data_IF_047619262838
#
_entry.id   IF_047619262838
#
_cell.length_a   1.000
_cell.length_b   1.000
_cell.length_c   1.000
_cell.angle_alpha   90.00
_cell.angle_beta   90.00
_cell.angle_gamma   90.00
#
_symmetry.space_group_name_H-M   'P 1'
#
loop_
_entity.id
_entity.type
_entity.pdbx_description
1 polymer ?
#
# COMPACT_ATOMS: atom_id res chain seq x y z
N UNK A 1 52.41 51.95 -19.06
CA UNK A 1 50.70 52.90 -19.02
C UNK A 1 50.92 53.31 -17.67
N UNK A 2 49.96 54.24 -17.14
CA UNK A 2 50.23 55.02 -16.20
C UNK A 2 48.90 54.58 -15.03
N UNK A 3 49.02 54.05 -13.43
CA UNK A 3 48.56 53.80 -12.78
C UNK A 3 47.29 54.26 -13.06
N UNK A 4 46.56 54.89 -13.53
CA UNK A 4 45.20 55.35 -13.76
C UNK A 4 44.76 54.57 -15.02
N UNK A 5 45.14 53.94 -15.52
CA UNK A 5 44.90 53.68 -16.95
C UNK A 5 44.98 51.72 -16.68
N UNK A 6 45.56 51.46 -16.17
CA UNK A 6 45.52 50.25 -15.46
C UNK A 6 44.70 49.76 -14.71
N UNK A 7 43.82 51.02 -13.44
CA UNK A 7 42.19 50.84 -13.31
C UNK A 7 41.40 50.61 -14.24
N UNK A 8 41.54 51.70 -14.86
CA UNK A 8 40.42 51.89 -16.05
C UNK A 8 40.07 50.27 -16.73
N UNK A 9 41.44 49.86 -17.37
CA UNK A 9 41.41 48.21 -18.03
C UNK A 9 41.13 47.51 -17.23
N UNK A 10 41.28 47.18 -15.62
CA UNK A 10 40.42 46.26 -14.55
C UNK A 10 39.11 46.69 -14.46
N UNK A 11 38.67 47.74 -14.42
CA UNK A 11 37.27 48.01 -14.23
C UNK A 11 36.71 47.45 -15.30
N UNK A 12 36.94 47.89 -16.58
CA UNK A 12 36.39 47.26 -17.71
C UNK A 12 36.58 45.55 -17.48
N UNK A 13 37.42 45.16 -17.24
CA UNK A 13 37.07 44.09 -17.55
C UNK A 13 36.60 43.17 -16.35
N UNK A 14 36.27 43.75 -14.91
CA UNK A 14 35.90 43.13 -14.43
C UNK A 14 34.04 43.46 -14.56
N UNK A 15 33.40 44.52 -15.25
CA UNK A 15 32.69 44.93 -16.12
C UNK A 15 32.22 43.70 -16.52
N UNK A 16 33.10 43.54 -17.50
CA UNK A 16 33.49 42.54 -19.00
C UNK A 16 32.65 40.83 -17.79
N UNK A 17 33.48 40.66 -17.05
CA UNK A 17 33.50 39.48 -16.36
C UNK A 17 32.17 39.59 -15.85
N UNK A 18 31.27 40.21 -15.20
CA UNK A 18 30.22 40.27 -14.08
C UNK A 18 29.24 39.92 -15.31
N UNK A 19 29.21 40.43 -16.78
CA UNK A 19 27.65 39.78 -17.73
C UNK A 19 27.42 38.34 -17.86
N UNK A 20 28.89 37.63 -18.20
CA UNK A 20 28.77 36.32 -17.76
C UNK A 20 28.35 35.54 -16.48
N UNK A 21 28.85 36.43 -15.60
CA UNK A 21 28.69 36.01 -14.45
C UNK A 21 27.13 35.90 -14.01
N UNK A 22 26.37 37.08 -14.34
CA UNK A 22 25.05 37.29 -14.40
C UNK A 22 24.16 36.50 -15.18
N UNK A 23 24.65 36.38 -16.54
CA UNK A 23 23.57 35.56 -17.66
C UNK A 23 23.74 33.86 -16.71
N UNK A 24 24.90 33.29 -16.26
CA UNK A 24 24.88 32.31 -16.19
C UNK A 24 24.21 31.87 -14.59
N UNK A 25 24.88 32.71 -13.44
CA UNK A 25 24.51 32.75 -12.34
C UNK A 25 23.41 33.46 -11.24
N UNK A 26 22.54 34.00 -12.02
CA UNK A 26 21.47 34.72 -11.44
C UNK A 26 20.76 33.92 -10.92
N UNK A 27 20.30 34.18 -9.98
CA UNK A 27 19.49 33.00 -8.74
C UNK A 27 18.20 33.27 -9.27
N UNK A 28 16.91 32.18 -10.21
CA UNK A 28 15.81 32.32 -9.61
C UNK A 28 14.79 32.85 -8.75
N UNK A 29 14.03 33.83 -8.68
CA UNK A 29 13.93 34.52 -7.90
C UNK A 29 12.05 33.84 -7.60
N UNK A 30 11.78 33.04 -6.40
CA UNK A 30 10.44 32.14 -5.77
C UNK A 30 9.46 33.39 -5.80
N UNK A 31 8.35 33.50 -6.01
CA UNK A 31 7.35 33.62 -5.84
C UNK A 31 6.83 33.87 -4.56
N UNK A 32 7.46 35.36 -4.00
CA UNK A 32 7.06 36.31 -2.56
C UNK A 32 6.96 37.34 -2.41
N UNK A 33 5.80 37.63 -3.44
CA UNK A 33 4.89 38.88 -3.22
C UNK A 33 3.81 38.80 -4.56
N UNK A 34 2.37 38.75 -4.09
CA UNK A 34 1.24 38.27 -4.81
C UNK A 34 1.54 38.98 -6.11
N UNK A 35 1.21 38.63 -7.68
CA UNK A 35 0.67 38.98 -8.38
C UNK A 35 1.79 39.37 -9.69
N UNK A 36 2.82 38.44 -9.58
CA UNK A 36 4.17 39.21 -10.33
C UNK A 36 4.85 37.57 -11.26
N UNK A 37 4.55 37.33 -12.38
CA UNK A 37 5.16 35.92 -13.48
C UNK A 37 6.67 35.96 -12.59
N UNK A 38 6.46 34.67 -12.09
CA UNK A 38 8.01 33.88 -11.99
C UNK A 38 9.28 34.33 -13.37
N UNK A 39 10.26 35.24 -12.58
CA UNK A 39 11.23 35.25 -13.94
C UNK A 39 12.27 33.91 -13.94
N UNK A 40 12.24 33.65 -15.26
CA UNK A 40 13.55 32.37 -15.33
C UNK A 40 14.57 32.89 -14.74
N UNK A 41 15.43 32.64 -14.01
CA UNK A 41 16.86 32.80 -13.59
C UNK A 41 17.97 32.67 -14.72
N UNK A 42 19.18 32.90 -14.13
CA UNK A 42 20.05 32.70 -15.27
C UNK A 42 20.34 31.58 -15.81
N UNK A 43 21.25 31.51 -16.99
CA UNK A 43 20.97 30.12 -17.45
C UNK A 43 21.06 28.52 -16.63
N UNK A 44 21.84 28.50 -15.64
CA UNK A 44 21.89 27.47 -14.30
C UNK A 44 21.01 27.40 -13.97
N UNK A 45 20.12 28.42 -13.45
CA UNK A 45 19.17 28.47 -12.68
C UNK A 45 17.98 27.66 -13.81
N UNK A 46 17.93 28.12 -15.04
CA UNK A 46 16.80 27.32 -15.99
C UNK A 46 17.46 25.87 -16.27
N UNK A 47 18.59 25.39 -16.54
CA UNK A 47 19.12 23.82 -16.48
C UNK A 47 18.64 23.68 -14.97
N UNK A 48 18.95 23.67 -14.33
CA UNK A 48 18.45 23.61 -12.76
C UNK A 48 16.73 23.00 -12.61
N UNK A 49 16.23 24.09 -13.13
CA UNK A 49 14.85 23.61 -13.20
C UNK A 49 14.07 22.77 -14.37
N UNK A 50 15.10 23.12 -15.51
CA UNK A 50 14.85 21.75 -16.91
C UNK A 50 14.93 20.66 -16.47
N UNK A 51 16.30 20.48 -15.96
CA UNK A 51 16.76 18.93 -15.27
C UNK A 51 16.50 18.68 -14.00
N UNK A 52 15.91 19.37 -13.21
CA UNK A 52 15.07 19.13 -12.10
C UNK A 52 16.09 18.78 -10.78
N UNK A 53 17.28 19.57 -11.40
CA UNK A 53 18.17 19.63 -10.36
C UNK A 53 18.60 20.20 -9.65
N UNK A 54 17.53 21.44 -9.71
CA UNK A 54 17.66 22.66 -8.35
C UNK A 54 17.06 22.54 -6.91
N UNK A 55 17.16 22.58 -5.70
CA UNK A 55 17.16 22.51 -4.79
C UNK A 55 16.28 23.72 -4.60
N UNK A 56 15.42 24.73 -4.82
CA UNK A 56 14.60 25.56 -4.04
C UNK A 56 14.25 25.58 -2.54
N UNK A 57 14.25 24.17 -1.90
CA UNK A 57 13.50 24.52 -0.50
C UNK A 57 14.84 25.16 0.52
N UNK A 58 15.70 25.57 0.58
CA UNK A 58 16.83 25.83 1.33
C UNK A 58 16.70 26.64 1.95
N UNK A 59 15.82 27.87 1.65
CA UNK A 59 15.77 29.07 1.81
C UNK A 59 14.33 28.59 3.05
N UNK A 60 13.84 27.76 3.17
CA UNK A 60 12.65 27.24 4.37
C UNK A 60 13.14 26.74 5.26
N UNK A 61 14.53 26.68 5.66
CA UNK A 61 14.59 26.09 6.57
C UNK A 61 14.11 26.64 7.97
N UNK A 62 14.27 26.38 9.00
CA UNK A 62 14.35 27.23 10.02
C UNK A 62 15.66 28.17 10.35
N UNK A 63 15.20 29.58 10.43
CA UNK A 63 17.04 29.98 10.63
C UNK A 63 17.37 29.62 12.30
N UNK A 64 15.95 29.76 13.22
CA UNK A 64 16.67 29.59 14.63
C UNK A 64 17.27 28.55 14.72
N UNK A 65 17.31 27.46 13.85
CA UNK A 65 17.57 26.54 14.42
C UNK A 65 19.50 26.04 14.15
N UNK A 66 20.61 25.60 14.77
CA UNK A 66 21.27 25.16 15.04
C UNK A 66 22.16 24.42 13.55
N UNK A 67 20.65 23.99 13.23
CA UNK A 67 21.14 22.95 11.79
C UNK A 67 21.07 24.18 10.69
N UNK A 68 20.77 25.76 11.03
CA UNK A 68 21.13 26.43 9.68
C UNK A 68 22.63 26.67 9.47
N UNK A 69 23.01 26.08 10.85
CA UNK A 69 24.39 26.63 10.84
C UNK A 69 25.66 26.05 10.13
N UNK A 70 24.76 24.85 10.31
CA UNK A 70 25.49 23.49 9.40
C UNK A 70 25.29 23.14 8.10
N UNK A 71 24.04 23.67 7.38
CA UNK A 71 23.47 24.47 6.19
C UNK A 71 24.31 25.17 5.42
N UNK A 72 24.70 26.33 6.08
CA UNK A 72 25.26 27.55 5.96
C UNK A 72 26.65 27.17 5.41
N UNK A 73 27.41 26.02 6.09
CA UNK A 73 28.57 25.63 6.27
C UNK A 73 28.74 24.97 4.98
N UNK A 74 27.99 24.01 4.52
CA UNK A 74 27.81 22.73 3.57
C UNK A 74 28.05 21.83 4.24
N UNK A 75 27.85 21.71 5.67
CA UNK A 75 27.64 20.52 6.37
C UNK A 75 26.13 19.65 6.67
N UNK A 76 25.56 19.91 5.30
CA UNK A 76 23.70 19.76 5.16
C UNK A 76 23.78 17.79 5.89
N UNK A 77 24.60 16.95 5.67
CA UNK A 77 24.43 15.58 5.89
C UNK A 77 24.32 15.58 7.32
N UNK A 78 25.56 15.84 8.08
CA UNK A 78 25.56 16.05 9.64
C UNK A 78 24.66 16.97 10.15
N UNK A 79 23.84 17.90 9.68
CA UNK A 79 22.56 18.49 10.00
C UNK A 79 21.61 17.63 9.94
N UNK A 80 21.27 16.82 8.98
CA UNK A 80 20.35 15.72 8.73
C UNK A 80 20.76 14.75 9.95
N UNK A 81 22.11 14.17 10.28
CA UNK A 81 21.99 13.00 10.89
C UNK A 81 21.50 13.45 12.65
N UNK A 82 21.92 14.76 13.00
CA UNK A 82 21.62 15.45 14.06
C UNK A 82 20.15 15.49 14.37
N UNK A 83 19.34 15.76 13.44
CA UNK A 83 18.02 16.22 13.07
C UNK A 83 16.99 14.95 13.74
N UNK A 84 17.94 13.43 12.40
CA UNK A 84 17.75 12.03 12.82
C UNK A 84 17.83 11.85 14.58
N UNK A 85 18.87 11.73 15.25
CA UNK A 85 18.80 12.07 16.42
C UNK A 85 17.92 12.68 17.59
N UNK A 86 17.71 13.88 16.72
CA UNK A 86 16.41 14.07 17.49
C UNK A 86 15.07 13.94 17.89
N UNK A 87 14.64 13.50 16.16
CA UNK A 87 13.53 12.53 15.52
C UNK A 87 13.63 11.53 16.66
N UNK A 88 14.12 10.83 16.58
CA UNK A 88 14.35 9.59 17.48
C UNK A 88 14.10 9.61 19.02
N UNK A 89 14.72 10.77 20.23
CA UNK A 89 14.51 11.07 21.32
C UNK A 89 13.47 11.84 21.16
N UNK A 90 12.56 12.31 20.73
CA UNK A 90 11.01 13.09 20.85
C UNK A 90 10.09 12.03 20.53
N UNK A 91 10.43 11.15 19.64
CA UNK A 91 9.75 9.66 19.39
C UNK A 91 9.67 9.18 21.19
N UNK A 92 10.74 8.77 21.39
CA UNK A 92 10.77 8.26 22.74
C UNK A 92 10.04 8.68 23.41
N UNK A 93 9.95 9.90 24.19
CA UNK A 93 9.68 11.11 24.60
C UNK A 93 8.35 11.27 24.47
N UNK A 94 6.98 10.49 23.55
CA UNK A 94 6.06 10.66 22.84
C UNK A 94 5.96 12.05 22.26
N UNK A 95 6.77 13.33 22.33
CA UNK A 95 6.73 14.45 21.98
C UNK A 95 6.45 14.84 20.40
N UNK A 96 5.44 14.11 19.76
CA UNK A 96 4.35 14.22 18.62
C UNK A 96 4.58 15.40 17.79
N UNK A 97 4.19 16.44 18.45
CA UNK A 97 4.53 18.39 18.08
C UNK A 97 5.86 18.59 17.34
N UNK A 98 6.74 18.18 18.22
CA UNK A 98 8.17 18.98 18.04
C UNK A 98 8.82 17.68 16.97
N UNK A 99 8.55 16.40 17.20
CA UNK A 99 8.77 14.99 16.24
C UNK A 99 8.26 15.81 14.72
N UNK A 100 7.30 16.37 14.84
CA UNK A 100 6.27 16.59 13.53
C UNK A 100 7.48 17.40 12.74
N UNK A 101 7.61 18.80 13.79
CA UNK A 101 8.91 19.98 13.10
C UNK A 101 9.98 19.72 12.55
N UNK A 102 10.63 18.56 13.78
CA UNK A 102 12.55 18.27 13.32
C UNK A 102 12.18 17.15 12.11
N UNK A 103 10.68 16.71 11.52
CA UNK A 103 10.70 15.87 10.40
C UNK A 103 10.47 16.69 9.45
N UNK A 104 10.18 18.14 9.09
CA UNK A 104 9.41 19.25 8.44
C UNK A 104 11.45 19.55 8.39
N UNK A 105 12.21 20.14 9.05
CA UNK A 105 13.29 20.08 8.88
C UNK A 105 14.24 18.83 8.06
N UNK A 106 14.56 17.94 8.31
CA UNK A 106 14.54 17.12 7.82
C UNK A 106 14.80 17.08 6.29
N UNK A 107 13.11 17.12 5.68
CA UNK A 107 12.74 16.73 4.21
C UNK A 107 13.09 18.13 3.66
N UNK A 108 13.01 19.26 4.25
CA UNK A 108 14.26 20.35 3.67
C UNK A 108 15.24 20.54 3.38
N UNK A 109 16.17 19.67 4.01
CA UNK A 109 17.60 19.37 3.77
C UNK A 109 17.89 18.29 2.70
N UNK A 110 16.87 17.31 2.99
CA UNK A 110 17.19 16.15 2.08
C UNK A 110 15.92 15.58 1.79
N UNK A 111 15.18 16.51 0.76
CA UNK A 111 13.85 16.36 0.11
C UNK A 111 14.25 15.02 -1.10
N UNK A 112 14.77 15.09 -1.45
CA UNK A 112 15.55 13.61 -2.46
C UNK A 112 15.90 12.45 -1.60
N UNK A 113 15.87 12.23 -0.28
CA UNK A 113 16.39 11.72 -0.12
C UNK A 113 15.05 9.94 0.36
N UNK A 114 14.90 9.70 -0.80
CA UNK A 114 13.70 8.52 -0.45
C UNK A 114 13.46 7.76 0.88
N UNK A 115 14.21 7.29 1.52
CA UNK A 115 14.25 6.96 2.67
C UNK A 115 13.62 7.79 3.91
N UNK A 116 13.49 9.08 3.84
CA UNK A 116 13.00 9.93 4.85
C UNK A 116 11.57 10.06 4.80
N UNK A 117 11.11 10.00 3.49
CA UNK A 117 9.80 10.03 3.40
C UNK A 117 9.31 8.46 3.74
N UNK A 118 9.86 7.28 3.18
CA UNK A 118 9.35 6.42 3.52
C UNK A 118 9.25 6.03 5.05
N UNK A 119 10.33 6.06 5.79
CA UNK A 119 10.96 5.93 7.32
C UNK A 119 9.63 6.70 7.68
N UNK A 120 9.71 8.18 7.41
CA UNK A 120 9.14 8.83 8.66
C UNK A 120 7.04 9.12 8.31
N UNK A 121 6.67 8.84 7.11
CA UNK A 121 5.56 8.30 6.84
C UNK A 121 4.95 6.64 6.92
N UNK A 122 5.68 6.09 7.30
CA UNK A 122 5.77 4.69 8.39
C UNK A 122 5.97 4.74 9.40
N UNK A 123 6.59 5.59 9.83
CA UNK A 123 6.59 5.93 11.17
C UNK A 123 5.27 6.53 12.03
N UNK A 124 4.66 7.81 11.22
CA UNK A 124 3.34 8.58 11.70
C UNK A 124 2.18 7.12 11.62
N UNK A 125 1.95 6.99 10.30
CA UNK A 125 1.00 5.41 10.11
C UNK A 125 0.77 4.49 10.63
N UNK A 126 2.30 3.84 11.10
CA UNK A 126 2.30 2.57 12.31
C UNK A 126 2.75 2.79 13.34
N UNK A 127 3.81 3.55 13.60
CA UNK A 127 4.11 3.78 15.33
C UNK A 127 3.62 4.27 16.19
N UNK A 128 3.36 5.93 15.62
CA UNK A 128 2.67 6.71 16.44
C UNK A 128 1.19 6.42 16.60
N UNK A 129 0.49 5.87 15.47
CA UNK A 129 -0.99 5.74 15.29
C UNK A 129 -1.24 4.80 16.36
N UNK A 130 -0.56 3.86 16.90
CA UNK A 130 -0.73 2.73 17.63
C UNK A 130 -0.53 2.99 18.81
N UNK A 131 -0.20 4.20 19.55
CA UNK A 131 -0.05 4.78 20.84
C UNK A 131 -1.36 5.69 21.27
N UNK A 132 -2.12 5.69 20.24
CA UNK A 132 -3.32 6.60 20.43
C UNK A 132 -4.14 5.58 20.82
N UNK A 133 -5.31 5.96 21.95
CA UNK A 133 -6.43 5.23 22.41
C UNK A 133 -7.88 5.05 21.36
N UNK A 134 -8.02 6.53 20.63
CA UNK A 134 -9.07 6.64 20.33
C UNK A 134 -9.10 6.03 18.19
N UNK A 135 -9.52 5.26 18.07
CA UNK A 135 -10.10 5.25 16.71
C UNK A 135 -9.47 6.60 15.38
N UNK A 136 -10.36 7.07 15.72
CA UNK A 136 -10.32 8.51 15.25
C UNK A 136 -8.90 8.98 15.23
N UNK A 137 -8.29 8.95 16.52
CA UNK A 137 -6.74 9.62 16.04
C UNK A 137 -5.61 8.87 15.62
N UNK A 138 -5.99 7.09 15.93
CA UNK A 138 -5.44 6.20 14.78
C UNK A 138 -5.91 6.44 13.30
N UNK A 139 -6.68 7.24 12.98
CA UNK A 139 -6.69 7.39 11.65
C UNK A 139 -5.83 8.85 11.09
N UNK A 140 -6.31 9.93 11.75
CA UNK A 140 -5.90 10.92 12.08
C UNK A 140 -4.36 10.85 11.43
N UNK A 141 -3.69 10.02 12.29
CA UNK A 141 -1.69 9.35 12.09
C UNK A 141 -1.79 8.97 10.63
N UNK A 142 -2.55 8.33 10.43
CA UNK A 142 -2.57 7.39 9.80
C UNK A 142 -2.87 7.99 7.95
N UNK A 143 -3.65 9.06 8.17
CA UNK A 143 -3.78 9.92 7.22
C UNK A 143 -2.73 10.86 7.21
N UNK A 144 -2.21 11.48 8.02
CA UNK A 144 -0.57 12.38 8.32
C UNK A 144 0.19 11.14 7.12
N UNK A 145 0.83 10.36 7.65
CA UNK A 145 1.73 9.63 6.94
C UNK A 145 1.50 9.56 5.51
N UNK A 146 0.15 9.40 5.54
CA UNK A 146 -0.31 9.07 3.56
C UNK A 146 0.19 9.99 3.22
N UNK A 147 -0.26 11.90 3.71
CA UNK A 147 -0.22 13.51 3.00
C UNK A 147 1.46 13.03 3.26
N UNK A 148 2.07 13.04 3.98
CA UNK A 148 3.23 13.07 4.15
C UNK A 148 4.38 12.58 3.10
N UNK A 149 3.94 11.04 2.60
CA UNK A 149 4.60 10.40 1.35
C UNK A 149 4.05 11.00 0.15
N UNK A 150 3.41 11.56 0.32
CA UNK A 150 2.32 12.00 -1.26
C UNK A 150 3.36 13.64 -1.33
N UNK A 151 3.18 14.43 -0.44
CA UNK A 151 4.56 15.46 -0.81
C UNK A 151 6.06 14.46 -0.82
N UNK A 152 6.17 13.39 -0.67
CA UNK A 152 7.59 12.78 -1.09
C UNK A 152 7.37 12.82 -2.43
N UNK A 153 5.91 12.25 -3.07
CA UNK A 153 5.97 12.54 -4.61
C UNK A 153 6.34 13.11 -4.98
N UNK A 154 5.48 14.34 -4.57
CA UNK A 154 5.92 15.66 -5.44
C UNK A 154 7.25 16.00 -5.94
N UNK A 155 8.20 15.82 -4.74
CA UNK A 155 9.34 16.22 -4.26
C UNK A 155 10.28 15.07 -5.67
N UNK A 156 9.74 14.12 -5.80
CA UNK A 156 9.83 12.90 -6.61
C UNK A 156 9.30 12.45 -7.49
N UNK A 157 8.93 12.86 -8.16
CA UNK A 157 8.04 12.46 -8.94
C UNK A 157 8.04 10.73 -10.02
N UNK A 158 9.12 10.69 -10.32
CA UNK A 158 9.54 9.73 -11.03
C UNK A 158 10.01 8.67 -9.85
N UNK A 159 9.62 8.15 -8.72
CA UNK A 159 10.41 7.63 -7.76
C UNK A 159 9.25 6.61 -7.17
N UNK A 160 9.15 5.29 -8.28
CA UNK A 160 8.11 4.51 -8.20
C UNK A 160 7.89 3.98 -6.79
N UNK A 161 9.01 4.00 -6.01
CA UNK A 161 9.04 3.44 -4.57
C UNK A 161 8.29 4.23 -3.63
N UNK A 162 7.92 5.69 -3.61
CA UNK A 162 6.63 6.66 -3.25
C UNK A 162 5.28 6.28 -3.52
N UNK A 163 5.03 5.78 -4.42
CA UNK A 163 3.71 5.30 -5.08
C UNK A 163 3.35 4.35 -4.64
N UNK A 164 4.15 2.95 -4.46
CA UNK A 164 4.24 2.06 -3.86
C UNK A 164 4.01 2.07 -2.43
N UNK A 165 4.27 2.96 -1.73
CA UNK A 165 4.58 3.36 -0.02
C UNK A 165 3.33 3.86 0.13
N UNK A 166 2.20 4.79 -0.43
CA UNK A 166 1.03 5.49 -0.32
C UNK A 166 0.40 3.96 -0.71
N UNK A 167 0.46 3.24 -1.64
CA UNK A 167 -0.47 2.16 -1.94
C UNK A 167 -0.34 1.57 -0.69
N UNK A 168 0.31 0.76 -0.04
CA UNK A 168 1.14 0.38 1.22
C UNK A 168 -0.19 1.10 2.01
N UNK A 169 0.26 2.02 2.54
CA UNK A 169 -0.65 2.83 3.70
C UNK A 169 -2.07 2.80 3.39
N UNK A 170 -2.34 3.23 2.14
CA UNK A 170 -3.99 3.33 1.82
C UNK A 170 -4.23 1.83 2.06
N UNK A 171 -3.76 0.60 1.04
CA UNK A 171 -4.08 -0.91 1.18
C UNK A 171 -4.70 -1.39 2.08
N UNK A 172 -3.04 -1.70 2.59
CA UNK A 172 -2.90 -2.51 3.75
C UNK A 172 -2.63 -2.05 5.15
N UNK A 173 -2.46 -1.15 5.45
CA UNK A 173 -2.64 -0.49 6.66
C UNK A 173 -3.69 0.19 7.25
N UNK A 174 -4.59 0.78 6.26
CA UNK A 174 -6.04 1.08 6.76
C UNK A 174 -6.84 -0.45 6.37
N UNK A 175 -6.92 -1.02 5.31
CA UNK A 175 -7.59 -2.16 5.19
C UNK A 175 -7.87 -3.62 5.76
N UNK A 176 -5.83 -3.96 6.87
CA UNK A 176 -6.02 -4.77 7.07
C UNK A 176 -5.04 -4.73 8.85
N UNK A 177 -5.62 -3.13 9.33
CA UNK A 177 -5.49 -3.48 10.69
C UNK A 177 -6.66 -3.67 11.39
N UNK A 178 -6.78 -4.09 12.66
CA UNK A 178 -7.63 -4.46 13.53
C UNK A 178 -8.70 -3.13 13.07
N UNK A 179 -9.06 -2.25 13.46
CA UNK A 179 -9.54 -0.87 13.09
C UNK A 179 -9.84 -1.14 11.77
N UNK A 180 -9.42 -1.94 10.75
CA UNK A 180 -10.03 -2.06 9.41
C UNK A 180 -11.45 -1.17 8.96
N UNK A 181 -12.25 -2.06 9.95
CA UNK A 181 -13.90 -1.81 9.30
C UNK A 181 -14.14 0.03 9.93
N UNK A 182 -13.39 0.54 11.01
CA UNK A 182 -13.59 1.84 10.94
C UNK A 182 -12.81 2.90 9.82
N UNK A 183 -11.51 2.15 9.84
CA UNK A 183 -10.60 3.08 8.91
C UNK A 183 -11.62 2.90 7.24
N UNK A 184 -11.39 1.75 6.61
CA UNK A 184 -12.32 1.53 5.31
C UNK A 184 -13.79 3.03 5.16
N UNK A 185 -14.61 3.08 6.59
CA UNK A 185 -15.63 3.87 6.78
C UNK A 185 -15.39 5.05 7.19
N UNK A 186 -14.48 5.57 7.48
CA UNK A 186 -13.46 6.74 7.65
C UNK A 186 -12.91 7.24 6.39
N UNK A 187 -12.02 6.47 5.73
CA UNK A 187 -11.56 7.02 4.38
C UNK A 187 -12.88 7.05 3.69
N UNK A 188 -13.77 7.20 3.62
CA UNK A 188 -15.07 7.67 2.44
C UNK A 188 -16.10 8.70 3.35
N UNK A 189 -15.61 8.64 4.72
CA UNK A 189 -16.30 9.89 5.51
C UNK A 189 -15.46 10.01 6.44
N UNK A 190 -14.59 11.21 6.42
CA UNK A 190 -13.79 11.25 7.11
C UNK A 190 -14.39 11.59 8.50
N UNK A 191 -13.90 11.42 9.91
CA UNK A 191 -14.39 11.81 10.85
C UNK A 191 -14.06 13.62 11.62
N UNK A 192 -13.17 13.74 10.76
CA UNK A 192 -12.62 15.27 10.66
C UNK A 192 -14.02 16.33 10.35
N UNK A 193 -14.35 16.89 10.97
CA UNK A 193 -15.54 18.05 11.02
C UNK A 193 -15.31 19.05 9.95
N UNK A 194 -13.85 19.32 9.56
CA UNK A 194 -13.95 20.23 8.09
C UNK A 194 -13.67 19.40 6.79
N UNK A 195 -14.22 18.27 6.83
CA UNK A 195 -15.13 17.71 5.55
C UNK A 195 -16.67 17.54 5.47
N UNK A 196 -17.21 17.59 6.69
CA UNK A 196 -18.38 17.82 6.64
C UNK A 196 -18.77 16.04 6.36
N UNK A 197 -18.22 14.97 6.50
CA UNK A 197 -18.84 13.69 6.40
C UNK A 197 -18.46 13.14 5.20
N UNK A 198 -17.17 14.20 4.44
CA UNK A 198 -17.18 13.71 3.01
C UNK A 198 -15.72 12.78 3.57
N UNK A 199 -15.24 11.65 2.19
CA UNK A 199 -13.70 11.54 2.34
C UNK A 199 -12.32 13.08 2.69
N UNK A 200 -11.58 12.97 2.49
CA UNK A 200 -10.90 13.78 2.74
C UNK A 200 -10.18 13.94 1.52
N UNK A 201 -10.53 14.99 0.78
CA UNK A 201 -10.23 15.36 -0.70
C UNK A 201 -8.74 15.45 -1.02
N UNK A 202 -7.75 15.66 0.05
CA UNK A 202 -6.44 15.43 -0.49
C UNK A 202 -5.95 14.18 -0.62
N UNK A 203 -6.86 13.16 -0.04
CA UNK A 203 -5.94 11.35 -0.45
C UNK A 203 -7.05 10.82 -1.16
N UNK A 204 -8.46 11.33 -0.93
CA UNK A 204 -9.16 10.57 -1.65
C UNK A 204 -10.57 11.56 -1.81
N UNK A 205 -9.83 12.02 -3.39
CA UNK A 205 -10.52 12.83 -3.56
C UNK A 205 -12.25 12.48 -4.28
N UNK A 206 -12.28 11.15 -4.85
CA UNK A 206 -13.55 10.22 -5.24
C UNK A 206 -14.48 9.72 -4.11
N UNK A 207 -13.71 9.82 -2.76
CA UNK A 207 -14.62 9.28 -1.91
C UNK A 207 -14.66 7.71 -2.24
N UNK A 208 -13.79 6.38 -3.37
CA UNK A 208 -13.59 5.62 -3.24
C UNK A 208 -13.06 4.53 -2.15
N UNK A 209 -13.72 3.22 -2.30
CA UNK A 209 -12.62 2.52 -1.54
C UNK A 209 -11.10 2.83 -1.34
N UNK A 210 -10.76 2.26 -0.36
CA UNK A 210 -9.13 2.72 -0.22
C UNK A 210 -8.24 1.60 -0.50
N UNK A 211 -8.36 0.31 -1.14
CA UNK A 211 -8.11 -0.51 -1.99
C UNK A 211 -8.43 -0.14 -3.29
N UNK A 212 -9.08 0.43 -3.87
CA UNK A 212 -9.27 1.12 -5.16
C UNK A 212 -7.93 2.37 -5.24
N UNK A 213 -8.31 3.33 -4.19
CA UNK A 213 -7.04 3.78 -4.19
C UNK A 213 -6.05 3.59 -4.42
N UNK A 214 -5.50 2.45 -3.33
CA UNK A 214 -4.05 1.60 -3.38
C UNK A 214 -3.71 1.15 -4.39
N UNK A 215 -5.06 0.83 -5.39
CA UNK A 215 -5.36 -0.07 -6.61
C UNK A 215 -4.41 1.29 -7.47
N UNK A 216 -4.56 1.97 -7.81
CA UNK A 216 -3.94 3.29 -8.58
C UNK A 216 -2.86 4.23 -8.03
N UNK A 217 -2.64 3.70 -6.86
CA UNK A 217 -0.88 4.13 -6.39
C UNK A 217 -0.16 3.14 -7.16
N UNK A 218 -0.54 1.82 -7.10
CA UNK A 218 0.39 0.77 -7.15
C UNK A 218 0.27 0.78 -8.74
N UNK A 219 -0.64 1.31 -9.58
CA UNK A 219 -0.31 1.63 -10.93
C UNK A 219 0.89 2.12 -11.56
N UNK A 220 0.53 3.40 -11.07
CA UNK A 220 1.68 4.17 -10.87
C UNK A 220 3.06 4.05 -10.68
N UNK A 221 3.09 3.49 -9.37
CA UNK A 221 4.35 3.02 -8.91
C UNK A 221 4.69 1.71 -10.02
N UNK A 222 4.45 1.21 -10.77
CA UNK A 222 4.21 0.19 -11.96
C UNK A 222 4.58 1.12 -12.81
N UNK A 223 3.56 2.03 -13.86
CA UNK A 223 4.46 2.72 -14.62
C UNK A 223 5.71 3.77 -14.34
N UNK A 224 6.02 3.90 -13.64
CA UNK A 224 7.34 5.28 -12.88
C UNK A 224 8.16 4.24 -13.04
N UNK A 225 8.30 2.68 -12.34
CA UNK A 225 8.90 1.35 -13.06
C UNK A 225 9.84 1.32 -14.05
N UNK A 226 8.63 1.52 -15.10
CA UNK A 226 9.26 1.40 -16.53
C UNK A 226 10.06 2.58 -16.97
N UNK A 227 9.80 3.53 -15.97
CA UNK A 227 11.42 4.54 -16.77
C UNK A 227 12.60 4.02 -16.57
N UNK A 228 13.38 4.66 -18.13
CA UNK A 228 14.73 3.61 -17.81
C UNK A 228 15.57 3.96 -17.20
N UNK A 229 15.65 4.95 -16.31
CA UNK A 229 16.88 5.75 -15.52
C UNK A 229 16.15 5.22 -13.66
N UNK A 230 14.78 4.41 -13.62
CA UNK A 230 14.86 4.32 -12.70
C UNK A 230 14.64 2.72 -11.78
N UNK A 231 15.06 2.01 -11.24
CA UNK A 231 15.05 1.32 -10.25
C UNK A 231 14.62 1.00 -9.30
N UNK A 232 14.04 0.41 -8.69
CA UNK A 232 13.01 0.16 -7.30
C UNK A 232 13.72 -0.71 -6.36
N UNK A 233 14.14 -0.80 -4.66
CA UNK A 233 14.60 -1.59 -3.94
C UNK A 233 14.11 -1.94 -3.01
N UNK A 234 12.85 -1.87 -3.04
CA UNK A 234 11.67 -2.49 -1.93
C UNK A 234 11.68 -4.03 -1.74
N UNK A 235 11.78 -4.26 -3.10
CA UNK A 235 11.06 -6.02 -3.04
C UNK A 235 11.62 -6.38 -4.86
N UNK A 236 11.28 -7.38 -4.87
CA UNK A 236 11.69 -8.39 -6.28
C UNK A 236 10.76 -8.06 -7.15
N UNK A 237 10.70 -7.82 -8.75
CA UNK A 237 10.52 -6.88 -9.55
C UNK A 237 8.77 -7.89 -9.66
N UNK A 238 8.76 -8.64 -9.69
CA UNK A 238 7.43 -9.67 -10.17
C UNK A 238 7.01 -9.56 -9.18
N UNK A 239 7.66 -9.26 -7.66
CA UNK A 239 6.58 -8.94 -6.18
C UNK A 239 5.60 -7.05 -6.91
N UNK A 240 6.73 -7.05 -6.77
CA UNK A 240 6.14 -5.35 -6.88
C UNK A 240 5.25 -4.93 -8.24
N UNK A 241 5.12 -5.27 -9.67
CA UNK A 241 4.59 -5.23 -10.38
C UNK A 241 2.89 -6.07 -10.24
N UNK A 242 3.18 -7.16 -8.97
CA UNK A 242 1.84 -8.23 -8.60
C UNK A 242 0.38 -6.81 -8.28
N UNK A 243 0.49 -5.81 -7.45
CA UNK A 243 -0.04 -5.35 -6.36
C UNK A 243 -0.87 -5.00 -7.05
N UNK A 244 -1.22 -4.14 -8.35
CA UNK A 244 -2.51 -3.76 -8.35
C UNK A 244 -3.07 -4.49 -8.50
N UNK A 245 -3.59 -5.81 -9.45
CA UNK A 245 -4.37 -6.83 -9.57
C UNK A 245 -4.89 -7.07 -7.32
N UNK A 246 -3.61 -7.02 -6.90
CA UNK A 246 -3.96 -7.88 -5.63
C UNK A 246 -4.61 -6.50 -4.85
N UNK A 247 -4.25 -5.32 -5.02
CA UNK A 247 -5.12 -4.81 -4.46
C UNK A 247 -6.68 -3.96 -4.81
N UNK A 248 -7.22 -5.24 -5.89
CA UNK A 248 -8.45 -5.21 -6.29
C UNK A 248 -9.09 -6.48 -5.90
N UNK A 249 -7.73 -7.59 -5.46
CA UNK A 249 -8.59 -8.61 -5.19
C UNK A 249 -8.98 -8.29 -3.79
N UNK A 250 -7.86 -7.47 -2.99
CA UNK A 250 -8.01 -7.31 -1.22
C UNK A 250 -9.52 -6.49 -1.46
N UNK A 251 -9.84 -5.45 -2.59
CA UNK A 251 -11.29 -4.58 -2.62
C UNK A 251 -12.27 -5.73 -2.37
N UNK A 252 -12.40 -6.56 -3.36
CA UNK A 252 -13.54 -7.63 -3.81
C UNK A 252 -13.65 -8.42 -1.91
N UNK A 253 -12.55 -9.14 -1.49
CA UNK A 253 -12.74 -9.95 -0.41
C UNK A 253 -13.14 -9.07 0.55
N UNK A 254 -12.57 -7.89 0.84
CA UNK A 254 -13.08 -6.53 1.89
C UNK A 254 -14.43 -6.30 2.01
N UNK A 255 -15.05 -6.04 0.71
CA UNK A 255 -16.64 -6.06 0.63
C UNK A 255 -17.22 -6.86 1.31
N UNK A 256 -16.98 -8.08 0.74
CA UNK A 256 -17.52 -9.28 0.84
C UNK A 256 -17.88 -9.73 2.36
N UNK A 257 -16.84 -9.69 2.57
CA UNK A 257 -16.52 -9.80 4.17
C UNK A 257 -17.31 -9.02 5.00
N UNK A 258 -17.69 -7.92 4.27
CA UNK A 258 -18.77 -6.75 4.86
C UNK A 258 -20.23 -6.71 4.80
N UNK A 259 -20.50 -7.92 3.78
CA UNK A 259 -21.66 -8.42 3.60
C UNK A 259 -22.01 -8.04 2.26
N UNK A 260 -21.29 -7.59 1.39
CA UNK A 260 -22.30 -7.58 0.17
C UNK A 260 -21.69 -8.58 -0.89
N UNK A 261 -23.13 -9.21 -1.64
CA UNK A 261 -23.15 -10.37 -2.03
C UNK A 261 -23.64 -10.00 -4.01
N UNK A 262 -23.92 -8.91 -4.16
CA UNK A 262 -24.20 -8.27 -5.22
C UNK A 262 -23.27 -8.86 -6.55
N UNK A 263 -23.91 -8.58 -8.17
CA UNK A 263 -23.15 -8.54 -8.92
C UNK A 263 -21.63 -7.37 -8.95
N UNK A 264 -21.73 -6.34 -7.67
CA UNK A 264 -20.54 -5.25 -7.90
C UNK A 264 -19.54 -6.08 -7.20
N UNK A 265 -19.72 -6.96 -6.13
CA UNK A 265 -18.66 -8.04 -5.65
C UNK A 265 -18.00 -9.45 -6.32
N UNK A 266 -19.18 -9.81 -7.19
CA UNK A 266 -18.61 -10.80 -8.43
C UNK A 266 -17.98 -10.07 -9.63
N UNK A 267 -18.14 -8.84 -9.96
CA UNK A 267 -17.40 -8.25 -10.61
C UNK A 267 -16.06 -7.46 -10.67
N UNK A 268 -15.79 -7.50 -8.91
CA UNK A 268 -15.00 -6.80 -8.31
C UNK A 268 -13.52 -8.24 -8.16
N UNK A 269 -14.50 -9.32 -8.09
CA UNK A 269 -13.05 -10.54 -8.14
C UNK A 269 -13.36 -10.94 -9.52
N UNK A 270 -14.05 -10.58 -10.42
CA UNK A 270 -13.61 -10.86 -12.03
C UNK A 270 -12.57 -10.16 -12.53
N UNK A 271 -12.94 -8.65 -12.14
CA UNK A 271 -11.78 -8.03 -12.45
C UNK A 271 -10.37 -8.04 -12.10
N UNK A 272 -10.58 -8.80 -10.75
CA UNK A 272 -9.35 -8.84 -10.01
C UNK A 272 -8.68 -9.98 -10.81
N UNK A 273 -9.54 -11.09 -10.84
CA UNK A 273 -8.96 -11.75 -12.00
C UNK A 273 -7.94 -11.64 -13.13
N UNK A 274 -9.31 -11.10 -14.45
CA UNK A 274 -8.76 -10.37 -15.18
C UNK A 274 -7.51 -9.52 -15.37
N UNK A 275 -7.23 -8.48 -13.82
CA UNK A 275 -6.15 -7.72 -13.76
C UNK A 275 -5.02 -8.87 -13.77
N UNK A 276 -4.95 -9.91 -12.95
CA UNK A 276 -3.94 -10.98 -12.74
C UNK A 276 -3.39 -11.58 -13.86
N UNK A 277 -4.35 -12.41 -14.20
CA UNK A 277 -4.29 -13.66 -15.30
C UNK A 277 -3.87 -12.61 -16.77
N UNK A 278 -4.84 -11.91 -17.31
CA UNK A 278 -4.42 -11.14 -18.49
C UNK A 278 -3.84 -10.33 -18.38
N UNK A 279 -3.43 -9.32 -17.31
CA UNK A 279 -2.71 -8.26 -17.25
C UNK A 279 -1.07 -8.86 -16.68
N UNK A 280 -0.96 -8.96 -15.49
CA UNK A 280 0.28 -8.90 -14.66
C UNK A 280 0.48 -10.65 -15.02
N UNK A 281 -0.20 -11.62 -15.76
CA UNK A 281 0.46 -13.02 -15.82
C UNK A 281 0.46 -12.98 -17.30
N UNK A 282 0.60 -12.61 -18.55
CA UNK A 282 0.91 -11.59 -19.14
C UNK A 282 1.93 -10.93 -19.80
N UNK A 283 2.51 -10.17 -18.67
CA UNK A 283 3.70 -9.62 -18.57
C UNK A 283 5.10 -10.42 -18.49
N UNK A 284 5.68 -9.69 -19.48
CA UNK A 284 7.12 -10.20 -19.51
C UNK A 284 7.92 -9.91 -18.30
N UNK A 285 8.59 -11.23 -18.01
CA UNK A 285 9.48 -10.89 -16.82
C UNK A 285 10.82 -11.42 -17.72
N UNK A 286 12.05 -10.93 -17.47
CA UNK A 286 13.36 -10.89 -17.97
C UNK A 286 14.07 -11.32 -16.86
N UNK A 287 14.63 -12.62 -17.25
CA UNK A 287 15.13 -13.62 -15.85
C UNK A 287 16.64 -14.08 -16.46
N UNK A 288 17.54 -14.41 -15.52
CA UNK A 288 18.62 -15.68 -16.21
C UNK A 288 18.62 -16.61 -17.03
N UNK A 289 17.84 -16.86 -17.08
CA UNK A 289 16.51 -18.07 -18.18
C UNK A 289 15.74 -17.54 -19.40
N UNK A 290 16.61 -16.23 -19.77
CA UNK A 290 15.40 -15.62 -20.73
C UNK A 290 14.48 -14.72 -19.93
N UNK A 291 13.59 -14.50 -21.37
CA UNK A 291 12.37 -13.94 -20.70
C UNK A 291 10.96 -14.85 -20.73
N UNK A 292 9.65 -14.80 -20.00
CA UNK A 292 9.03 -15.75 -19.39
C UNK A 292 7.59 -14.51 -19.12
N UNK A 293 6.91 -14.67 -19.51
CA UNK A 293 5.24 -14.64 -18.74
C UNK A 293 4.96 -15.65 -17.91
N UNK A 294 4.52 -14.96 -16.64
CA UNK A 294 3.50 -16.20 -15.57
C UNK A 294 3.10 -17.13 -15.78
N UNK A 295 1.42 -16.71 -16.64
CA UNK A 295 0.35 -16.78 -17.14
C UNK A 295 0.58 -17.81 -18.39
N UNK A 296 2.15 -18.12 -18.70
CA UNK A 296 2.30 -18.86 -20.19
C UNK A 296 2.32 -20.20 -19.94
N UNK A 297 1.29 -21.27 -20.73
CA UNK A 297 1.05 -22.42 -21.42
C UNK A 297 2.07 -23.31 -21.24
N UNK A 298 2.22 -24.37 -21.26
CA UNK A 298 3.50 -24.88 -21.34
C UNK A 298 4.05 -25.44 -23.18
N UNK A 299 2.70 -24.94 -24.12
CA UNK A 299 3.20 -25.02 -25.32
C UNK A 299 3.54 -23.52 -25.47
N UNK A 300 2.73 -22.43 -25.08
CA UNK A 300 4.00 -20.95 -25.15
C UNK A 300 5.27 -21.00 -24.52
N UNK A 301 5.48 -21.72 -23.38
CA UNK A 301 7.11 -21.76 -23.02
C UNK A 301 7.81 -22.44 -23.97
N UNK A 302 7.30 -23.60 -24.83
CA UNK A 302 8.35 -24.46 -25.90
C UNK A 302 8.60 -23.02 -26.61
N UNK A 303 7.73 -22.48 -26.86
CA UNK A 303 7.72 -21.70 -28.27
C UNK A 303 8.59 -20.47 -27.52
N UNK A 304 8.50 -19.89 -26.50
CA UNK A 304 9.69 -19.19 -25.91
C UNK A 304 10.99 -19.42 -25.79
N UNK A 305 11.34 -20.68 -25.58
CA UNK A 305 12.57 -21.48 -25.93
C UNK A 305 12.96 -21.41 -27.06
N UNK A 306 12.08 -22.51 -28.17
CA UNK A 306 12.60 -22.66 -29.47
C UNK A 306 13.50 -21.25 -30.00
N UNK A 307 12.61 -19.97 -29.60
CA UNK A 307 12.86 -18.51 -30.13
C UNK A 307 14.07 -17.82 -29.19
N UNK A 308 14.54 -18.47 -28.42
CA UNK A 308 15.48 -17.97 -27.58
C UNK A 308 16.82 -19.16 -27.95
N UNK A 309 17.95 -18.80 -28.19
CA UNK A 309 19.05 -19.31 -28.68
C UNK A 309 20.17 -19.39 -27.11
N UNK A 310 19.51 -18.85 -26.49
CA UNK A 310 20.67 -18.83 -25.29
C UNK A 310 20.36 -19.24 -24.28
N UNK A 311 18.88 -19.79 -24.17
CA UNK A 311 18.30 -20.43 -22.78
C UNK A 311 17.63 -21.44 -23.14
N UNK A 312 17.99 -22.83 -22.90
CA UNK A 312 16.65 -23.96 -22.41
C UNK A 312 15.57 -24.15 -22.10
N UNK A 313 14.54 -24.58 -23.09
CA UNK A 313 13.08 -24.76 -21.95
C UNK A 313 12.88 -25.52 -20.18
N UNK A 314 14.22 -26.14 -20.10
CA UNK A 314 14.40 -26.44 -18.76
C UNK A 314 14.97 -25.30 -17.81
N UNK A 315 15.60 -24.53 -18.80
CA UNK A 315 15.97 -22.92 -17.33
C UNK A 315 14.69 -22.19 -17.32
N UNK A 316 13.77 -22.11 -18.35
CA UNK A 316 12.55 -21.14 -18.68
C UNK A 316 11.31 -21.48 -17.54
N UNK A 317 11.62 -22.90 -17.31
CA UNK A 317 10.45 -23.91 -16.84
C UNK A 317 11.20 -23.65 -15.11
N UNK A 318 12.54 -23.62 -14.69
CA UNK A 318 12.94 -23.08 -13.37
C UNK A 318 12.75 -21.56 -12.83
N UNK A 319 12.67 -20.88 -13.80
CA UNK A 319 12.29 -19.48 -13.51
C UNK A 319 11.01 -19.27 -13.32
N UNK A 320 10.41 -19.99 -14.09
CA UNK A 320 8.52 -19.85 -14.45
C UNK A 320 8.38 -20.20 -13.07
N UNK A 321 8.41 -21.08 -12.90
CA UNK A 321 8.47 -21.82 -11.44
C UNK A 321 8.79 -21.33 -10.06
N UNK A 322 10.08 -20.65 -10.14
CA UNK A 322 10.31 -19.84 -9.10
C UNK A 322 9.42 -18.45 -9.07
N UNK A 323 8.99 -17.95 -10.38
CA UNK A 323 8.79 -16.79 -9.81
C UNK A 323 6.46 -16.68 -9.67
N UNK A 324 6.18 -18.06 -10.47
CA UNK A 324 5.23 -18.40 -9.80
C UNK A 324 5.11 -18.60 -8.51
N UNK A 325 6.14 -19.03 -7.92
CA UNK A 325 5.81 -19.53 -6.21
C UNK A 325 6.56 -17.98 -5.51
N UNK A 326 7.43 -17.27 -6.01
CA UNK A 326 7.11 -16.40 -5.63
C UNK A 326 6.62 -15.68 -4.66
N UNK A 327 5.26 -15.08 -6.11
CA UNK A 327 4.23 -14.35 -6.21
C UNK A 327 2.95 -15.05 -5.58
N UNK A 328 2.87 -16.64 -5.53
CA UNK A 328 1.39 -17.56 -5.64
C UNK A 328 0.96 -17.46 -6.85
N UNK A 329 1.28 -17.37 -7.84
CA UNK A 329 0.84 -16.82 -9.21
C UNK A 329 -0.47 -17.31 -9.32
N UNK A 330 -0.31 -18.85 -9.16
CA UNK A 330 -1.22 -19.97 -9.60
C UNK A 330 -2.40 -20.08 -8.29
N UNK A 331 -2.41 -19.99 -6.88
CA UNK A 331 -2.87 -19.68 -6.23
C UNK A 331 -3.98 -18.48 -6.42
N UNK A 332 -3.64 -17.20 -6.79
CA UNK A 332 -4.35 -16.05 -6.76
C UNK A 332 -5.61 -15.97 -7.98
N UNK A 333 -4.50 -16.97 -9.02
CA UNK A 333 -5.47 -16.86 -10.28
C UNK A 333 -6.66 -17.97 -10.20
N UNK A 334 -6.26 -18.78 -9.10
CA UNK A 334 -7.16 -20.06 -9.08
C UNK A 334 -8.37 -19.24 -8.13
N UNK A 335 -7.74 -18.77 -7.00
CA UNK A 335 -9.02 -18.09 -6.34
C UNK A 335 -9.54 -17.41 -6.53
N UNK A 336 -9.28 -16.04 -7.27
CA UNK A 336 -9.95 -15.02 -8.06
C UNK A 336 -10.80 -15.67 -9.08
N UNK A 337 -11.06 -16.57 -9.41
CA UNK A 337 -11.67 -17.39 -10.24
C UNK A 337 -12.81 -18.13 -9.22
N UNK A 338 -12.27 -18.77 -8.48
CA UNK A 338 -13.16 -19.51 -7.54
C UNK A 338 -14.25 -18.57 -6.48
N UNK A 339 -13.74 -17.82 -5.75
CA UNK A 339 -14.41 -16.53 -5.44
C UNK A 339 -15.60 -15.40 -6.40
N UNK A 340 -15.30 -15.81 -7.42
CA UNK A 340 -16.31 -15.17 -8.55
C UNK A 340 -17.82 -16.23 -9.08
N UNK A 341 -17.17 -17.54 -8.71
CA UNK A 341 -18.22 -18.56 -8.99
C UNK A 341 -19.73 -18.30 -8.28
N UNK A 342 -21.08 -18.40 -8.54
CA UNK A 342 -22.03 -18.13 -7.73
C UNK A 342 -22.62 -19.07 -7.07
N UNK A 343 -21.49 -20.21 -6.99
CA UNK A 343 -21.81 -21.26 -5.59
C UNK A 343 -20.98 -20.98 -4.69
N UNK A 344 -20.01 -20.12 -4.54
CA UNK A 344 -19.01 -20.06 -3.70
C UNK A 344 -19.82 -18.27 -3.32
N UNK A 345 -20.15 -17.67 -3.66
CA UNK A 345 -21.01 -16.17 -3.58
C UNK A 345 -21.70 -16.57 -2.87
N UNK A 346 -22.85 -17.58 -3.07
CA UNK A 346 -23.76 -18.28 -2.11
C UNK A 346 -23.43 -18.86 -1.34
N UNK A 347 -22.38 -19.79 -0.95
CA UNK A 347 -21.81 -20.28 0.60
C UNK A 347 -21.48 -19.37 1.47
N UNK A 348 -20.90 -18.62 0.95
CA UNK A 348 -20.74 -17.25 1.85
C UNK A 348 -21.73 -16.38 2.32
N UNK A 349 -22.11 -16.03 1.59
CA UNK A 349 -23.68 -15.51 2.00
C UNK A 349 -24.20 -16.10 2.96
N UNK A 350 -24.53 -17.26 3.15
CA UNK A 350 -24.94 -18.16 3.68
C UNK A 350 -24.34 -18.23 5.10
N UNK A 351 -23.32 -18.51 5.12
CA UNK A 351 -22.28 -18.20 6.50
C UNK A 351 -21.86 -16.73 6.91
N UNK A 352 -22.57 -15.92 6.31
CA UNK A 352 -21.95 -14.46 7.02
C UNK A 352 -23.79 -14.10 7.32
N UNK A 353 -24.99 -14.92 6.51
CA UNK A 353 -26.58 -14.09 7.29
C UNK A 353 -26.46 -14.92 8.21
N UNK A 354 -26.17 -16.68 8.40
CA UNK A 354 -26.05 -17.34 9.42
C UNK A 354 -25.59 -16.56 10.58
N UNK A 355 -24.00 -16.41 10.21
CA UNK A 355 -23.49 -15.44 11.19
C UNK A 355 -24.21 -14.22 12.16
N UNK A 356 -24.74 -13.56 11.25
CA UNK A 356 -25.42 -12.28 11.25
C UNK A 356 -26.61 -12.51 12.30
N UNK A 357 -27.41 -13.81 11.84
CA UNK A 357 -28.85 -14.29 12.62
C UNK A 357 -28.55 -14.55 13.77
N UNK A 358 -26.94 -15.40 14.20
CA UNK A 358 -27.28 -16.04 15.54
C UNK A 358 -26.48 -14.85 16.35
N UNK A 359 -26.05 -13.79 16.17
CA UNK A 359 -26.07 -12.79 16.80
C UNK A 359 -26.82 -11.49 17.30
N UNK A 360 -27.89 -12.17 16.31
CA UNK A 360 -29.62 -11.54 16.25
C UNK A 360 -30.43 -12.38 17.49
N UNK A 361 -29.92 -13.06 17.76
CA UNK A 361 -30.32 -14.49 18.69
C UNK A 361 -31.90 -14.90 18.09
N UNK A 362 -31.48 -15.43 16.11
CA UNK A 362 -32.57 -15.98 15.41
C UNK A 362 -31.81 -17.15 15.39
N UNK A 363 -31.99 -18.05 16.49
CA UNK A 363 -31.08 -18.97 17.10
C UNK A 363 -31.62 -20.28 15.47
N UNK A 364 -32.50 -20.29 15.17
CA UNK A 364 -33.70 -21.36 14.42
C UNK A 364 -32.96 -21.02 12.79
N UNK A 365 -33.16 -19.97 12.25
CA UNK A 365 -32.64 -19.47 10.91
C UNK A 365 -31.21 -19.60 10.89
N UNK A 366 -30.56 -19.04 11.47
CA UNK A 366 -28.72 -19.34 11.86
C UNK A 366 -28.27 -20.93 11.85
N UNK A 367 -28.95 -21.63 12.57
CA UNK A 367 -28.20 -23.14 12.15
C UNK A 367 -28.61 -23.76 11.38
N UNK A 368 -30.02 -23.34 10.04
CA UNK A 368 -30.05 -23.72 9.13
C UNK A 368 -29.10 -23.09 7.54
N UNK A 369 -29.02 -21.46 7.80
CA UNK A 369 -27.92 -21.20 7.02
C UNK A 369 -26.61 -21.56 6.89
N UNK A 370 -26.07 -21.67 8.75
CA UNK A 370 -24.62 -21.84 8.83
C UNK A 370 -24.73 -23.39 8.23
N UNK A 371 -25.93 -24.85 8.34
CA UNK A 371 -25.66 -26.03 8.07
C UNK A 371 -25.62 -26.05 6.88
N UNK A 372 -26.54 -25.28 5.98
CA UNK A 372 -26.47 -25.02 4.56
C UNK A 372 -25.44 -24.75 4.00
N UNK A 373 -24.60 -23.46 4.02
CA UNK A 373 -23.20 -22.55 3.32
C UNK A 373 -22.15 -23.45 4.46
N UNK A 374 -21.91 -23.91 5.22
CA UNK A 374 -20.80 -25.13 5.39
C UNK A 374 -21.07 -26.24 4.66
N UNK A 375 -22.06 -26.98 4.00
CA UNK A 375 -22.22 -28.18 2.93
C UNK A 375 -21.89 -27.51 1.67
N UNK A 376 -22.48 -26.38 1.50
CA UNK A 376 -21.77 -25.65 0.14
C UNK A 376 -20.29 -25.56 0.44
N UNK A 377 -19.87 -24.91 1.44
CA UNK A 377 -18.32 -25.02 1.40
C UNK A 377 -17.21 -26.12 0.97
N UNK A 378 -18.31 -27.29 1.62
CA UNK A 378 -17.22 -28.45 1.79
C UNK A 378 -17.26 -29.05 0.40
N UNK A 379 -18.45 -28.60 -0.43
CA UNK A 379 -18.47 -29.38 -1.69
C UNK A 379 -17.57 -28.57 -2.89
N UNK A 380 -17.28 -27.16 -2.43
CA UNK A 380 -16.32 -26.38 -3.08
C UNK A 380 -14.80 -26.58 -2.87
N UNK A 381 -14.88 -27.23 -1.61
CA UNK A 381 -13.26 -27.74 -0.84
C UNK A 381 -12.60 -28.92 -1.17
N UNK A 382 -13.88 -29.66 -1.60
CA UNK A 382 -13.53 -30.83 -2.23
C UNK A 382 -13.02 -31.01 -4.19
N UNK A 383 -13.47 -30.39 -4.21
CA UNK A 383 -13.04 -29.51 -5.61
C UNK A 383 -11.85 -28.55 -5.46
N UNK A 384 -11.62 -27.51 -4.76
CA UNK A 384 -10.93 -26.94 -4.83
C UNK A 384 -9.75 -27.23 -3.35
N UNK A 385 -9.09 -28.21 -2.82
CA UNK A 385 -8.49 -28.50 -1.90
C UNK A 385 -7.30 -27.71 -1.60
N UNK A 386 -6.68 -26.94 -2.23
CA UNK A 386 -5.52 -25.48 -2.33
C UNK A 386 -6.37 -24.31 -1.35
N UNK A 387 -7.76 -24.29 -1.19
CA UNK A 387 -8.58 -23.49 -0.02
C UNK A 387 -8.16 -24.19 1.48
N UNK A 388 -8.26 -25.11 1.74
CA UNK A 388 -7.48 -25.69 2.91
C UNK A 388 -6.45 -24.98 3.70
N UNK A 389 -5.85 -24.36 3.03
CA UNK A 389 -4.19 -23.73 3.16
C UNK A 389 -4.48 -22.68 3.31
N UNK A 390 -5.70 -21.41 3.29
CA UNK A 390 -6.46 -20.51 2.79
C UNK A 390 -6.42 -19.85 4.52
N UNK A 391 -5.86 -19.23 5.01
CA UNK A 391 -6.09 -18.85 6.01
C UNK A 391 -7.47 -18.33 6.85
N UNK A 392 -7.58 -16.98 6.09
CA UNK A 392 -8.97 -16.45 6.14
C UNK A 392 -10.09 -16.72 5.82
N UNK A 393 -10.39 -17.69 5.30
CA UNK A 393 -11.47 -18.39 4.66
C UNK A 393 -11.52 -19.93 5.67
N UNK A 394 -10.55 -20.34 6.31
CA UNK A 394 -10.02 -21.02 7.06
C UNK A 394 -10.86 -20.68 8.39
N UNK A 395 -10.34 -19.77 8.98
CA UNK A 395 -10.99 -18.93 10.14
C UNK A 395 -12.73 -18.74 10.06
N UNK A 396 -13.01 -18.26 8.93
CA UNK A 396 -14.01 -17.87 8.65
C UNK A 396 -15.49 -19.18 8.67
N UNK A 397 -14.77 -20.58 8.14
CA UNK A 397 -15.15 -21.76 8.81
C UNK A 397 -15.20 -22.19 10.11
N UNK A 398 -14.48 -21.89 10.75
CA UNK A 398 -14.20 -22.39 11.94
C UNK A 398 -15.23 -21.43 12.83
N UNK A 399 -15.15 -20.46 12.27
CA UNK A 399 -16.06 -19.13 13.22
C UNK A 399 -17.34 -19.56 13.03
N UNK A 400 -17.75 -20.24 12.26
CA UNK A 400 -19.58 -20.41 11.63
C UNK A 400 -19.59 -21.84 12.34
N UNK A 401 -18.59 -23.05 12.10
CA UNK A 401 -18.59 -24.23 12.77
C UNK A 401 -19.25 -23.94 14.28
N UNK A 402 -18.17 -23.31 14.95
CA UNK A 402 -18.52 -23.10 16.46
C UNK A 402 -19.45 -22.16 17.10
N UNK A 403 -20.11 -21.35 15.98
CA UNK A 403 -21.55 -20.73 16.22
C UNK A 403 -22.37 -21.67 15.43
N UNK A 404 -22.73 -22.88 15.03
CA UNK A 404 -23.31 -24.41 14.32
C UNK A 404 -23.53 -24.87 15.98
N UNK A 405 -22.14 -25.25 16.63
CA UNK A 405 -22.31 -26.41 17.18
C UNK A 405 -22.90 -25.68 18.63
N UNK A 406 -22.77 -24.22 18.71
CA UNK A 406 -23.30 -23.94 19.83
C UNK A 406 -24.72 -23.84 19.87
N UNK A 407 -25.35 -23.81 18.91
CA UNK A 407 -26.61 -24.04 18.68
C UNK A 407 -27.37 -25.12 18.59
N UNK A 408 -26.30 -25.91 18.56
CA UNK A 408 -26.42 -27.75 18.21
C UNK A 408 -26.94 -28.38 19.88
N UNK A 409 -25.73 -27.75 20.70
CA UNK A 409 -26.26 -28.04 22.11
C UNK A 409 -26.74 -27.01 22.86
N UNK A 410 -27.67 -25.68 22.40
CA UNK A 410 -28.76 -25.22 22.55
C UNK A 410 -29.79 -25.91 22.77
N UNK A 411 -30.21 -26.62 21.51
CA UNK A 411 -31.34 -27.77 21.42
C UNK A 411 -30.63 -29.01 21.81
N UNK A 412 -29.90 -29.16 22.34
CA UNK A 412 -29.54 -31.25 22.77
C UNK A 412 -29.75 -31.53 21.85
N UNK A 413 -29.33 -31.16 20.46
CA UNK A 413 -28.77 -31.96 19.40
C UNK A 413 -27.78 -32.51 19.75
N UNK A 414 -27.52 -34.03 19.14
CA UNK A 414 -25.74 -34.73 18.99
C UNK A 414 -25.23 -33.84 17.46
N UNK A 415 -23.90 -33.28 17.89
CA UNK A 415 -23.26 -33.36 16.88
C UNK A 415 -23.08 -34.32 15.95
N UNK A 416 -22.73 -34.39 15.22
CA UNK A 416 -22.73 -35.75 14.18
C UNK A 416 -20.69 -35.87 14.26
N UNK A 417 -20.59 -37.01 14.25
CA UNK A 417 -18.94 -37.06 14.04
C UNK A 417 -18.35 -36.88 12.82
N UNK A 418 -19.08 -36.89 11.56
CA UNK A 418 -18.72 -36.25 10.15
C UNK A 418 -19.53 -34.93 9.82
N UNK A 419 -19.47 -33.78 10.69
CA UNK A 419 -20.25 -32.50 10.78
C UNK A 419 -19.57 -32.18 9.40
N UNK A 420 -20.12 -31.00 8.38
CA UNK A 420 -20.32 -30.26 7.59
C UNK A 420 -18.46 -29.67 7.63
N UNK A 421 -17.74 -29.70 6.70
CA UNK A 421 -16.18 -29.22 6.87
C UNK A 421 -15.24 -29.61 8.23
N UNK A 422 -15.79 -31.09 8.51
CA UNK A 422 -15.18 -31.66 9.85
C UNK A 422 -13.46 -31.30 9.68
N UNK A 423 -12.73 -31.99 8.64
CA UNK A 423 -11.72 -31.94 7.97
C UNK A 423 -11.36 -30.23 8.05
N UNK A 424 -11.50 -29.07 7.92
CA UNK A 424 -10.90 -28.05 8.21
C UNK A 424 -10.42 -27.78 10.20
N UNK A 425 -11.85 -28.28 10.59
CA UNK A 425 -11.49 -28.20 11.91
C UNK A 425 -10.22 -29.55 12.46
N UNK A 426 -10.21 -30.43 12.02
CA UNK A 426 -9.74 -31.73 12.10
C UNK A 426 -7.83 -31.28 11.64
N UNK A 427 -7.57 -30.64 10.97
CA UNK A 427 -6.19 -30.18 10.93
C UNK A 427 -6.09 -28.35 11.21
N UNK A 428 -6.55 -28.09 11.99
CA UNK A 428 -6.40 -26.83 12.71
C UNK A 428 -6.89 -26.75 14.16
N UNK A 429 -6.49 -27.68 14.73
CA UNK A 429 -6.89 -27.63 16.25
C UNK A 429 -6.28 -26.68 17.23
N UNK A 430 -4.82 -25.87 16.91
CA UNK A 430 -4.57 -24.42 17.23
C UNK A 430 -5.73 -23.35 16.90
N UNK A 431 -6.42 -23.24 15.70
CA UNK A 431 -7.03 -22.15 15.58
C UNK A 431 -8.59 -22.65 16.17
N UNK A 432 -8.75 -23.48 16.38
CA UNK A 432 -9.97 -23.89 16.64
C UNK A 432 -10.15 -23.91 18.56
N UNK A 433 -9.07 -24.21 19.00
CA UNK A 433 -8.74 -23.77 20.40
C UNK A 433 -8.68 -22.37 20.68
N UNK A 434 -8.17 -21.69 20.13
CA UNK A 434 -7.44 -20.39 19.96
C UNK A 434 -9.72 -19.57 19.88
N UNK A 435 -10.65 -19.52 18.96
CA UNK A 435 -11.13 -19.09 18.78
C UNK A 435 -12.36 -19.77 19.21
N UNK A 436 -12.23 -20.57 19.69
CA UNK A 436 -13.40 -21.38 20.77
C UNK A 436 -12.97 -20.46 22.09
N UNK A 437 -11.80 -19.81 22.63
CA UNK A 437 -11.72 -18.94 23.54
C UNK A 437 -12.43 -18.02 23.27
N UNK A 438 -12.28 -17.49 22.77
CA UNK A 438 -12.49 -15.92 21.94
C UNK A 438 -14.20 -16.25 21.81
N UNK A 439 -15.04 -17.15 21.34
CA UNK A 439 -16.35 -17.56 21.04
C UNK A 439 -17.15 -17.54 22.92
N UNK A 440 -16.45 -18.31 23.56
CA UNK A 440 -17.06 -18.43 24.95
C UNK A 440 -16.97 -16.95 25.39
N UNK A 441 -16.12 -16.09 25.45
CA UNK A 441 -15.87 -14.81 26.31
C UNK A 441 -16.71 -14.43 26.24
N UNK A 442 -17.24 -14.14 24.55
CA UNK A 442 -17.96 -13.30 24.40
C UNK A 442 -19.80 -13.84 24.45
N UNK A 443 -20.26 -15.12 24.41
CA UNK A 443 -20.87 -15.42 24.80
C UNK A 443 -21.27 -15.61 26.18
N UNK A 444 -20.33 -15.60 27.03
CA UNK A 444 -20.20 -14.93 28.49
C UNK A 444 -20.53 -13.87 29.17
N UNK A 445 -19.96 -13.17 28.09
CA UNK A 445 -20.36 -11.97 28.69
C UNK A 445 -21.47 -11.38 28.06
N UNK A 446 -22.33 -11.88 27.68
CA UNK A 446 -23.35 -11.61 27.38
C UNK A 446 -24.06 -10.80 25.87
N UNK A 447 -22.58 -10.57 25.19
CA UNK A 447 -22.50 -10.19 24.00
C UNK A 447 -21.67 -10.41 23.17
#
# INVERSE_FOLDING_TARGET
MSSRNRKLVYMFLILGLLVPIGALGMPARTRSQAGQPAQSGGMIAQMRHQYRLGETTLGDVDPASATMNLVLLGMRGIAGSVLWVQADEQKRMKNWSELEQTTESIIKLQPRFLPVWRYQGWNLAFNVSAECDAVADRFFWVKRGGKFVMRGIEQNEDASELYHEVGTLFGKKMGRSDEHVQFRRFFRNDPDPRWNGRADEEINPDGIDNYLVAKQYYTEANEKELLPWIEQHIMERSLFRSYPARSQMDYASAIENEGQFDDGTVNAWRTGHNDWVNGYGREIFRTPGGDITLGATPEELEQLAANDPDHSIDDKRFWLDRYQKMTNYTFWAARSEIEAMPEMVEARRKLKVGKDLFNKQDITQAKAMLEEGLKEFETIFDKYPMLLDELEIVEDVIKAQLMWQYVMRLYREEIPENFPMSEVWNRNPHLVNRFNEQFLSKVNSGL
#
